data_IF_694346111446
#
_entry.id   IF_694346111446
#
_cell.length_a   1.000
_cell.length_b   1.000
_cell.length_c   1.000
_cell.angle_alpha   90.00
_cell.angle_beta   90.00
_cell.angle_gamma   90.00
#
_symmetry.space_group_name_H-M   'P 1'
#
loop_
_entity.id
_entity.type
_entity.pdbx_description
1 polymer ?
#
# COMPACT_ATOMS: atom_id res chain seq x y z
N UNK A 1 36.54 -68.78 40.54
CA UNK A 1 37.48 -69.61 39.58
C UNK A 1 38.95 -69.11 38.69
N UNK A 2 40.28 -68.63 40.19
CA UNK A 2 41.28 -67.93 39.54
C UNK A 2 42.15 -69.01 38.85
N UNK A 3 41.80 -69.23 36.76
CA UNK A 3 42.99 -69.99 36.02
C UNK A 3 44.06 -69.57 36.51
N UNK A 4 45.15 -70.23 36.88
CA UNK A 4 46.54 -69.75 37.15
C UNK A 4 47.24 -70.11 35.45
N UNK A 5 47.69 -68.44 35.10
CA UNK A 5 48.02 -69.05 33.63
C UNK A 5 49.83 -69.59 33.66
N UNK A 6 50.00 -70.92 33.83
CA UNK A 6 51.10 -71.41 33.54
C UNK A 6 52.07 -70.72 32.60
N UNK A 7 53.59 -69.89 33.02
CA UNK A 7 54.31 -69.25 32.58
C UNK A 7 55.44 -70.79 31.53
N UNK A 8 54.95 -70.40 30.83
CA UNK A 8 56.39 -71.37 29.87
C UNK A 8 57.53 -71.06 29.97
N UNK A 9 58.33 -71.90 30.63
CA UNK A 9 59.80 -71.37 30.78
C UNK A 9 60.46 -72.14 29.65
N UNK A 10 60.90 -71.57 28.71
CA UNK A 10 61.68 -72.02 27.86
C UNK A 10 62.76 -71.65 27.57
N UNK A 11 64.26 -72.91 28.20
CA UNK A 11 65.20 -73.10 28.73
C UNK A 11 66.48 -72.61 27.88
N UNK A 12 66.79 -70.99 27.74
CA UNK A 12 67.86 -70.49 27.26
C UNK A 12 68.48 -69.73 27.96
N UNK A 13 70.04 -69.61 28.15
CA UNK A 13 70.56 -68.62 28.95
C UNK A 13 69.94 -67.23 29.25
N UNK A 14 69.98 -66.40 29.96
CA UNK A 14 69.57 -65.16 29.69
C UNK A 14 70.53 -64.41 29.93
N UNK A 15 71.00 -63.61 28.67
CA UNK A 15 71.95 -63.24 28.60
C UNK A 15 71.68 -61.26 29.41
N UNK A 16 70.42 -60.77 29.20
CA UNK A 16 70.42 -59.38 29.53
C UNK A 16 69.03 -59.31 29.94
N UNK A 17 68.69 -58.67 31.49
CA UNK A 17 67.59 -58.70 31.80
C UNK A 17 67.32 -56.91 31.82
N UNK A 18 66.18 -56.64 31.80
CA UNK A 18 65.42 -55.68 31.74
C UNK A 18 63.98 -55.40 32.44
N UNK A 19 64.11 -54.36 33.17
CA UNK A 19 63.13 -53.93 34.15
C UNK A 19 62.15 -52.70 33.43
N UNK A 20 60.92 -52.81 33.45
CA UNK A 20 60.09 -52.05 32.91
C UNK A 20 60.29 -50.35 33.72
N UNK A 21 60.43 -49.67 33.50
CA UNK A 21 60.26 -48.13 34.12
C UNK A 21 59.09 -47.26 33.56
N UNK A 22 58.16 -47.47 34.12
CA UNK A 22 56.92 -46.57 33.90
C UNK A 22 57.05 -45.04 34.44
N UNK A 23 56.75 -44.05 33.37
CA UNK A 23 56.35 -42.82 33.31
C UNK A 23 55.52 -42.29 33.14
N UNK A 24 55.09 -41.88 34.06
CA UNK A 24 53.47 -41.72 34.35
C UNK A 24 53.11 -40.39 33.30
N UNK A 25 51.57 -40.00 32.69
CA UNK A 25 51.53 -38.87 31.62
C UNK A 25 51.70 -37.85 32.77
N UNK A 26 52.01 -36.85 32.03
CA UNK A 26 52.05 -35.42 32.58
C UNK A 26 51.06 -34.84 32.13
N UNK A 27 49.56 -34.08 33.03
CA UNK A 27 48.91 -34.07 33.23
C UNK A 27 48.64 -31.76 33.33
N UNK A 28 48.06 -31.23 32.41
CA UNK A 28 48.03 -29.98 33.12
C UNK A 28 46.36 -29.39 32.82
N UNK A 29 45.84 -28.63 33.51
CA UNK A 29 44.55 -27.61 33.37
C UNK A 29 44.52 -26.35 32.54
N UNK A 30 44.17 -26.39 31.92
CA UNK A 30 43.69 -24.97 30.94
C UNK A 30 41.99 -24.40 31.36
N UNK A 31 41.95 -23.32 31.55
CA UNK A 31 41.01 -23.00 31.17
C UNK A 31 40.65 -22.18 29.96
N UNK A 32 38.93 -22.29 29.85
CA UNK A 32 39.07 -22.32 28.69
C UNK A 32 37.23 -20.71 28.47
N UNK A 33 36.99 -20.29 28.13
CA UNK A 33 35.81 -19.44 28.14
C UNK A 33 34.81 -20.23 27.36
N UNK A 34 33.76 -20.53 27.58
CA UNK A 34 33.01 -21.39 26.65
C UNK A 34 31.61 -20.37 26.63
N UNK A 35 31.28 -20.45 25.36
CA UNK A 35 30.04 -19.77 25.42
C UNK A 35 28.66 -20.21 26.38
N UNK A 36 28.01 -19.92 27.36
CA UNK A 36 26.64 -20.65 27.96
C UNK A 36 25.61 -20.05 27.24
N UNK A 37 25.66 -18.58 26.82
CA UNK A 37 24.30 -18.30 26.02
C UNK A 37 25.39 -17.21 25.47
N UNK A 38 24.61 -17.53 23.71
CA UNK A 38 25.13 -16.51 22.70
C UNK A 38 24.30 -15.29 22.94
N UNK A 39 25.32 -13.97 22.75
CA UNK A 39 24.47 -12.75 22.68
C UNK A 39 23.40 -12.62 21.48
N UNK A 40 22.66 -11.49 21.37
CA UNK A 40 21.65 -11.81 20.14
C UNK A 40 20.76 -10.55 20.85
N UNK A 41 19.99 -10.26 19.97
CA UNK A 41 19.05 -8.82 19.63
C UNK A 41 17.48 -9.52 20.16
N UNK A 42 17.11 -8.49 20.76
CA UNK A 42 15.30 -8.07 21.52
C UNK A 42 15.39 -7.03 20.45
N UNK A 43 14.30 -7.13 19.56
CA UNK A 43 13.45 -6.52 18.30
C UNK A 43 11.97 -5.42 19.43
N UNK A 44 12.20 -4.37 19.93
CA UNK A 44 10.92 -4.02 19.55
C UNK A 44 10.45 -3.16 18.78
N UNK A 45 9.10 -3.46 18.76
CA UNK A 45 8.29 -2.52 17.53
C UNK A 45 7.24 -2.05 17.90
N UNK A 46 7.23 -0.68 17.52
CA UNK A 46 6.28 0.16 18.33
C UNK A 46 5.64 0.75 16.56
N UNK A 47 4.66 0.26 16.28
CA UNK A 47 3.84 1.13 15.16
C UNK A 47 3.65 2.32 15.10
N UNK A 48 3.61 2.59 13.66
CA UNK A 48 3.56 4.06 13.11
C UNK A 48 1.44 4.56 13.41
N UNK A 49 1.89 5.78 14.21
CA UNK A 49 0.13 6.09 14.32
C UNK A 49 -0.05 7.26 12.96
N UNK A 50 -1.31 7.11 12.94
CA UNK A 50 -2.04 8.01 11.96
C UNK A 50 -2.96 8.68 12.74
N UNK A 51 -3.53 9.82 12.29
CA UNK A 51 -4.42 11.03 12.14
C UNK A 51 -5.17 11.03 11.24
N UNK A 52 -6.12 12.10 11.41
CA UNK A 52 -7.20 12.83 10.44
C UNK A 52 -6.68 14.07 10.34
N UNK A 53 -6.17 14.42 9.20
CA UNK A 53 -6.81 16.02 9.75
C UNK A 53 -7.86 16.80 8.45
N UNK A 54 -8.42 17.62 8.57
CA UNK A 54 -9.82 18.01 8.09
C UNK A 54 -9.14 19.42 7.43
N UNK A 55 -8.80 19.53 6.09
CA UNK A 55 -8.31 20.79 5.36
C UNK A 55 -9.72 21.36 4.44
N UNK A 56 -10.48 22.71 4.32
CA UNK A 56 -11.78 23.06 3.63
C UNK A 56 -11.00 23.08 1.67
N UNK A 57 -11.56 22.46 0.71
CA UNK A 57 -11.10 22.57 -0.17
C UNK A 57 -12.02 23.11 -1.36
N UNK A 58 -11.51 23.71 -2.41
CA UNK A 58 -12.53 24.09 -3.22
C UNK A 58 -12.58 23.41 -4.26
N UNK A 59 -13.59 22.39 -4.33
CA UNK A 59 -14.45 21.54 -5.60
C UNK A 59 -14.89 22.40 -6.82
N UNK A 60 -15.62 23.23 -6.65
CA UNK A 60 -16.08 23.92 -7.83
C UNK A 60 -15.43 25.32 -8.18
N UNK A 61 -14.70 25.78 -9.15
CA UNK A 61 -14.28 27.39 -9.33
C UNK A 61 -15.76 27.80 -9.21
N UNK A 62 -15.74 29.36 -9.56
CA UNK A 62 -16.77 30.33 -9.76
C UNK A 62 -16.73 30.27 -11.19
N UNK A 63 -18.17 30.27 -11.37
CA UNK A 63 -18.52 29.94 -13.14
C UNK A 63 -19.46 30.80 -13.12
N UNK A 64 -19.77 31.39 -14.64
CA UNK A 64 -20.96 32.60 -15.06
C UNK A 64 -21.54 31.29 -16.20
N UNK A 65 -22.39 31.39 -15.72
CA UNK A 65 -23.97 30.56 -17.11
C UNK A 65 -24.54 32.07 -17.55
N UNK A 66 -25.24 31.56 -18.94
CA UNK A 66 -25.76 33.08 -19.58
C UNK A 66 -27.16 32.21 -20.04
N UNK A 67 -28.10 32.37 -19.56
CA UNK A 67 -29.59 31.94 -20.05
C UNK A 67 -30.38 32.85 -20.29
N UNK A 68 -30.90 32.19 -21.51
CA UNK A 68 -32.01 32.80 -22.85
C UNK A 68 -33.03 33.03 -21.93
N UNK A 69 -33.73 33.99 -20.97
CA UNK A 69 -35.08 34.03 -21.32
C UNK A 69 -36.05 34.56 -22.64
N UNK A 70 -37.02 33.39 -23.05
CA UNK A 70 -37.70 33.77 -23.93
C UNK A 70 -38.36 34.82 -23.85
N UNK A 71 -38.61 35.78 -25.10
CA UNK A 71 -39.30 37.15 -25.61
C UNK A 71 -40.97 36.99 -24.66
N UNK A 72 -41.48 37.69 -23.83
CA UNK A 72 -43.06 37.50 -23.64
C UNK A 72 -43.62 38.09 -24.71
N UNK A 73 -44.91 37.24 -25.41
CA UNK A 73 -45.60 37.93 -26.76
C UNK A 73 -47.09 37.79 -25.94
N UNK A 74 -47.74 38.26 -27.00
CA UNK A 74 -48.67 38.84 -26.71
C UNK A 74 -49.88 39.00 -28.57
N UNK A 75 -51.18 38.19 -28.40
CA UNK A 75 -51.95 38.51 -29.82
C UNK A 75 -52.32 40.02 -29.14
N UNK A 76 -52.38 40.79 -30.26
CA UNK A 76 -53.38 42.05 -30.33
C UNK A 76 -54.29 41.83 -31.26
N UNK A 77 -55.37 42.02 -31.48
CA UNK A 77 -56.42 41.94 -32.41
C UNK A 77 -57.00 43.56 -32.78
N UNK A 78 -56.31 43.62 -34.21
CA UNK A 78 -56.44 45.31 -34.67
C UNK A 78 -57.63 45.35 -35.77
N UNK A 79 -58.53 46.04 -36.28
CA UNK A 79 -59.11 46.07 -37.40
C UNK A 79 -58.70 46.17 -38.50
N UNK A 80 -58.53 45.30 -39.44
CA UNK A 80 -57.85 46.08 -40.96
C UNK A 80 -59.07 45.61 -42.21
N UNK A 81 -59.07 47.08 -42.80
CA UNK A 81 -59.48 46.58 -44.12
C UNK A 81 -59.20 45.45 -45.02
N UNK A 82 -59.56 44.63 -45.23
CA UNK A 82 -58.93 43.39 -45.96
C UNK A 82 -59.65 43.24 -47.21
N UNK A 83 -60.36 43.94 -47.87
CA UNK A 83 -61.08 44.63 -48.94
C UNK A 83 -61.37 45.72 -49.48
N UNK A 84 -61.15 46.27 -50.28
CA UNK A 84 -61.34 48.05 -50.58
C UNK A 84 -62.50 48.17 -50.77
N UNK A 85 -63.75 47.06 -51.23
CA UNK A 85 -65.21 47.29 -51.85
C UNK A 85 -64.75 47.78 -53.32
N UNK A 86 -65.93 48.12 -54.10
CA UNK A 86 -65.55 48.85 -55.44
C UNK A 86 -66.98 48.08 -56.15
N UNK A 87 -66.74 48.77 -57.52
CA UNK A 87 -68.12 47.76 -58.25
C UNK A 87 -67.61 46.90 -58.63
N UNK A 88 -67.97 45.84 -58.45
CA UNK A 88 -68.32 44.46 -59.00
C UNK A 88 -69.12 44.04 -60.39
N UNK A 89 -68.95 43.15 -60.79
CA UNK A 89 -69.92 42.97 -62.32
C UNK A 89 -70.33 41.04 -61.84
N UNK A 90 -71.36 41.11 -61.66
CA UNK A 90 -72.83 40.21 -61.04
C UNK A 90 -73.73 40.44 -62.13
N UNK A 91 -74.20 38.52 -62.55
CA UNK A 91 -74.68 38.00 -63.00
C UNK A 91 -76.24 37.96 -62.56
N UNK A 92 -77.13 38.80 -62.46
CA UNK A 92 -78.52 39.02 -62.18
C UNK A 92 -79.69 38.05 -62.98
N UNK A 93 -80.76 37.40 -62.44
CA UNK A 93 -81.65 37.38 -63.15
C UNK A 93 -83.15 38.13 -62.85
N UNK A 94 -83.68 39.29 -64.05
CA UNK A 94 -84.42 40.01 -63.39
C UNK A 94 -85.71 39.92 -64.70
N UNK A 95 -87.08 39.74 -64.24
CA UNK A 95 -87.63 39.49 -65.13
C UNK A 95 -87.90 38.20 -65.96
N UNK A 96 -86.65 37.18 -65.82
CA UNK A 96 -86.88 35.80 -66.50
C UNK A 96 -85.55 35.91 -67.39
N UNK A 97 -85.30 37.14 -67.39
CA UNK A 97 -83.58 37.58 -68.26
C UNK A 97 -82.43 37.60 -67.30
N UNK A 98 -81.40 36.92 -68.13
CA UNK A 98 -79.97 36.94 -67.62
C UNK A 98 -79.06 38.28 -68.05
N UNK A 99 -79.00 39.07 -66.91
CA UNK A 99 -78.47 40.56 -66.94
C UNK A 99 -76.79 40.06 -66.00
N UNK A 100 -75.88 41.09 -67.15
CA UNK A 100 -74.54 41.76 -66.25
C UNK A 100 -75.04 42.82 -65.17
N UNK A 101 -74.96 42.90 -64.05
CA UNK A 101 -75.29 44.30 -63.29
C UNK A 101 -74.26 44.79 -62.73
N UNK A 102 -73.43 46.06 -63.14
CA UNK A 102 -72.20 46.61 -62.27
C UNK A 102 -73.27 46.81 -60.84
N UNK A 103 -72.50 46.04 -59.36
CA UNK A 103 -73.17 45.72 -58.43
C UNK A 103 -71.87 46.33 -57.69
N UNK A 104 -72.37 47.72 -56.61
CA UNK A 104 -71.51 48.42 -55.65
C UNK A 104 -71.40 47.40 -54.02
N UNK A 105 -70.02 47.22 -54.01
CA UNK A 105 -70.20 46.08 -52.49
C UNK A 105 -69.31 47.46 -51.62
N UNK A 106 -69.38 46.91 -50.29
CA UNK A 106 -69.22 47.93 -49.68
C UNK A 106 -67.47 47.44 -48.52
N UNK A 107 -66.53 47.93 -48.61
CA UNK A 107 -65.21 47.77 -48.16
C UNK A 107 -65.46 46.54 -46.89
N UNK A 108 -64.78 45.78 -46.80
CA UNK A 108 -65.02 44.52 -45.85
C UNK A 108 -63.87 45.00 -44.31
N UNK A 109 -63.81 45.15 -43.35
CA UNK A 109 -62.97 44.93 -42.38
C UNK A 109 -63.46 43.79 -41.80
N UNK A 110 -62.23 42.84 -41.11
CA UNK A 110 -61.73 41.92 -40.18
C UNK A 110 -60.99 42.38 -39.13
N UNK A 111 -61.08 41.73 -38.30
CA UNK A 111 -60.41 41.55 -37.01
C UNK A 111 -59.09 40.74 -37.28
N UNK A 112 -57.57 41.10 -37.45
CA UNK A 112 -56.58 40.57 -37.50
C UNK A 112 -55.84 40.02 -36.61
N UNK A 113 -55.07 38.73 -36.26
CA UNK A 113 -54.55 39.14 -35.03
C UNK A 113 -53.10 38.77 -35.20
N UNK A 114 -52.43 40.10 -34.39
CA UNK A 114 -51.19 40.18 -34.67
C UNK A 114 -50.18 39.58 -32.97
N UNK A 115 -49.03 39.44 -33.46
CA UNK A 115 -48.29 38.97 -31.92
C UNK A 115 -47.21 39.77 -32.22
N UNK A 116 -47.16 40.53 -30.60
CA UNK A 116 -46.57 41.81 -30.26
C UNK A 116 -45.46 41.28 -29.33
N UNK A 117 -44.56 41.70 -29.52
CA UNK A 117 -43.57 41.17 -28.22
C UNK A 117 -43.35 42.36 -27.40
N UNK A 118 -44.11 41.90 -26.08
CA UNK A 118 -44.14 42.89 -24.82
C UNK A 118 -43.03 42.80 -24.20
N UNK A 119 -42.21 41.73 -23.97
CA UNK A 119 -41.00 42.11 -23.49
C UNK A 119 -40.07 41.70 -24.63
N UNK A 120 -39.01 41.71 -24.66
CA UNK A 120 -38.11 41.30 -25.27
C UNK A 120 -37.11 40.19 -24.91
N UNK A 121 -36.54 39.07 -25.79
CA UNK A 121 -35.98 38.32 -25.75
C UNK A 121 -34.97 38.84 -24.79
N UNK A 122 -34.22 38.14 -23.69
CA UNK A 122 -33.03 38.85 -23.08
C UNK A 122 -31.79 37.53 -22.59
N UNK A 123 -30.35 37.52 -22.67
CA UNK A 123 -29.94 37.12 -21.78
C UNK A 123 -29.48 37.81 -20.58
N UNK A 124 -30.03 36.31 -19.43
CA UNK A 124 -29.31 36.59 -17.68
C UNK A 124 -27.90 36.03 -17.57
N UNK A 125 -27.21 37.20 -16.81
CA UNK A 125 -26.20 36.34 -16.04
C UNK A 125 -26.19 35.68 -14.98
N UNK A 126 -25.93 34.54 -14.66
CA UNK A 126 -26.08 33.26 -13.66
C UNK A 126 -24.82 33.38 -12.89
N UNK A 127 -24.69 33.49 -12.12
CA UNK A 127 -23.32 33.59 -10.97
C UNK A 127 -23.58 32.68 -10.00
N UNK A 128 -22.60 31.12 -10.38
CA UNK A 128 -22.47 30.36 -9.43
C UNK A 128 -21.03 30.35 -8.61
N UNK A 129 -21.41 30.59 -7.23
CA UNK A 129 -19.87 30.56 -6.50
C UNK A 129 -19.09 29.61 -6.67
N UNK A 130 -17.88 29.72 -5.56
CA UNK A 130 -17.65 28.39 -5.36
C UNK A 130 -17.87 27.36 -4.56
N UNK A 131 -17.52 26.71 -4.87
CA UNK A 131 -18.08 25.51 -3.79
C UNK A 131 -17.03 24.96 -3.22
N UNK A 132 -17.03 24.92 -1.74
CA UNK A 132 -16.05 24.23 -0.61
C UNK A 132 -16.60 23.29 0.06
N UNK A 133 -15.62 22.18 0.14
CA UNK A 133 -15.81 20.63 1.24
C UNK A 133 -14.88 20.63 2.00
N UNK A 134 -15.08 19.65 2.92
CA UNK A 134 -14.43 19.46 4.22
C UNK A 134 -13.87 18.24 3.95
N UNK A 135 -11.97 17.78 3.60
CA UNK A 135 -12.02 16.70 3.10
C UNK A 135 -10.85 16.40 3.69
N UNK A 136 -10.90 14.86 4.95
CA UNK A 136 -10.70 14.38 5.68
C UNK A 136 -9.43 13.79 4.95
N UNK A 137 -8.25 13.66 5.28
CA UNK A 137 -6.86 12.97 5.07
C UNK A 137 -6.23 12.46 6.31
N UNK A 138 -6.38 11.28 6.07
CA UNK A 138 -5.04 10.36 6.82
C UNK A 138 -3.69 10.57 6.35
N UNK A 139 -3.01 11.52 8.05
CA UNK A 139 -1.79 11.85 8.01
C UNK A 139 -1.08 11.00 8.72
N UNK A 140 0.52 10.45 8.90
CA UNK A 140 1.09 10.03 9.38
C UNK A 140 1.95 11.45 10.70
N UNK A 141 1.10 10.67 12.11
CA UNK A 141 1.22 11.74 12.97
C UNK A 141 2.80 11.16 13.87
N UNK A 142 3.18 10.12 13.98
CA UNK A 142 3.98 9.41 14.54
C UNK A 142 4.59 8.24 13.36
N UNK A 143 6.10 8.18 13.26
CA UNK A 143 6.89 7.18 12.42
C UNK A 143 6.55 6.06 13.48
N UNK A 144 6.22 4.75 12.87
CA UNK A 144 6.81 3.94 13.50
C UNK A 144 8.43 3.37 14.05
N UNK A 145 8.64 3.38 15.21
CA UNK A 145 9.58 2.93 15.66
C UNK A 145 10.13 1.39 15.77
N UNK A 146 11.23 1.40 15.67
CA UNK A 146 12.53 0.19 15.78
C UNK A 146 13.34 0.26 17.25
N UNK A 147 13.32 -0.34 18.02
CA UNK A 147 14.30 -0.51 19.05
C UNK A 147 15.29 -1.52 19.07
N UNK A 148 16.46 -1.50 18.87
CA UNK A 148 17.29 -3.12 19.31
C UNK A 148 17.74 -2.87 20.54
N UNK A 149 17.88 -3.87 21.31
CA UNK A 149 18.49 -4.24 22.60
C UNK A 149 19.39 -5.22 22.44
N UNK A 150 20.73 -4.66 22.70
CA UNK A 150 21.56 -5.76 22.38
C UNK A 150 21.96 -6.56 23.78
N UNK A 151 21.55 -8.18 23.12
CA UNK A 151 22.10 -9.08 24.52
C UNK A 151 23.35 -9.39 24.61
N UNK A 152 24.29 -9.53 26.01
CA UNK A 152 25.45 -9.74 25.84
C UNK A 152 25.77 -10.83 25.81
N UNK A 153 26.96 -12.06 25.12
CA UNK A 153 26.89 -13.08 25.59
C UNK A 153 27.46 -13.10 26.57
N UNK A 154 27.00 -14.53 27.87
CA UNK A 154 27.19 -15.39 28.70
C UNK A 154 28.57 -15.84 28.57
N UNK A 155 29.72 -15.88 28.84
CA UNK A 155 30.30 -17.10 29.21
C UNK A 155 30.89 -17.65 30.61
N UNK A 156 31.46 -18.73 30.64
CA UNK A 156 31.32 -19.37 31.55
C UNK A 156 32.96 -20.05 31.68
N UNK A 157 33.43 -20.01 32.44
CA UNK A 157 35.29 -20.67 32.53
C UNK A 157 35.13 -22.26 33.26
N UNK A 158 35.08 -22.79 32.01
CA UNK A 158 35.47 -24.36 32.50
C UNK A 158 36.85 -24.96 32.12
N UNK A 159 37.10 -25.92 33.49
CA UNK A 159 38.21 -26.48 33.36
C UNK A 159 38.06 -27.52 32.42
N UNK A 160 39.82 -27.74 31.83
CA UNK A 160 39.56 -29.07 31.02
C UNK A 160 40.85 -29.43 31.29
N UNK A 161 41.32 -31.06 31.55
CA UNK A 161 42.75 -31.67 31.75
C UNK A 161 43.05 -31.96 30.27
N UNK A 162 44.52 -31.45 29.64
CA UNK A 162 44.97 -32.14 28.67
C UNK A 162 46.35 -32.94 29.09
N UNK A 163 46.78 -34.00 28.26
CA UNK A 163 48.12 -34.43 28.09
C UNK A 163 49.04 -33.46 27.80
N UNK A 164 50.19 -33.06 28.80
CA UNK A 164 51.18 -32.82 27.73
C UNK A 164 52.16 -33.41 28.00
N UNK A 165 52.38 -34.39 28.47
CA UNK A 165 53.17 -35.67 27.81
C UNK A 165 52.94 -37.15 28.10
N UNK A 166 52.46 -37.62 26.70
CA UNK A 166 52.13 -39.15 27.19
C UNK A 166 53.19 -39.89 28.29
N UNK A 167 52.00 -40.69 28.51
CA UNK A 167 53.00 -41.53 29.50
C UNK A 167 53.74 -42.88 28.63
N UNK A 168 55.08 -43.12 29.10
CA UNK A 168 55.53 -43.54 28.47
C UNK A 168 56.12 -45.46 29.08
N UNK A 169 56.65 -45.98 28.72
CA UNK A 169 57.29 -47.35 29.62
C UNK A 169 58.52 -47.25 28.79
N UNK A 170 59.48 -47.12 29.24
CA UNK A 170 60.81 -47.72 29.09
C UNK A 170 61.57 -48.89 29.15
N UNK A 171 62.28 -49.82 28.76
CA UNK A 171 63.05 -50.69 29.37
C UNK A 171 64.17 -50.44 29.93
N UNK A 172 64.74 -50.48 31.43
CA UNK A 172 66.10 -50.24 32.01
C UNK A 172 66.91 -51.49 31.92
N UNK A 173 68.13 -51.70 31.41
CA UNK A 173 68.27 -52.28 31.93
C UNK A 173 69.61 -52.95 32.94
N UNK A 174 68.78 -54.33 33.89
CA UNK A 174 69.31 -54.63 35.43
C UNK A 174 69.76 -55.87 35.22
N UNK A 175 71.18 -56.11 36.07
CA UNK A 175 72.29 -57.01 36.46
C UNK A 175 71.39 -57.66 38.08
N UNK A 176 70.74 -58.59 37.67
CA UNK A 176 70.69 -59.97 38.71
C UNK A 176 71.03 -61.13 38.87
N UNK A 177 71.93 -60.98 39.99
CA UNK A 177 72.71 -61.92 40.51
C UNK A 177 72.94 -63.85 40.41
N UNK A 178 72.85 -64.06 39.24
CA UNK A 178 72.43 -65.67 38.89
C UNK A 178 71.76 -66.11 38.21
N UNK A 179 71.17 -64.70 37.84
CA UNK A 179 70.28 -64.48 36.27
C UNK A 179 70.65 -64.18 35.01
N UNK A 180 71.41 -63.17 35.35
CA UNK A 180 72.03 -62.48 33.82
C UNK A 180 73.53 -62.38 33.89
N UNK A 181 74.13 -62.84 32.98
CA UNK A 181 75.51 -63.22 32.71
C UNK A 181 76.12 -61.35 32.66
N UNK A 182 77.08 -61.22 32.80
CA UNK A 182 77.82 -59.82 32.96
C UNK A 182 78.21 -59.82 31.19
#
# INVERSE_FOLDING_TARGET
MLAAVSQAAAGGRTLECYEPVHRPAIYDTVYEDVVVSPGGQLVHYDPPIYGTTESIEQIATPRISYEVVPAVTRTVYDTAKVDNGGYAWEWRVIHGRKVLCKVWRKARYARVATTVIVEPERVRRVVFPAEYEGVAREVLVRPGERRITEIAPSYRRVARRVVVREGSTDWRRVHIPRHCVD
#
